data_IF_000952324099
#
_entry.id   IF_000952324099
#
_cell.length_a   1.000
_cell.length_b   1.000
_cell.length_c   1.000
_cell.angle_alpha   90.00
_cell.angle_beta   90.00
_cell.angle_gamma   90.00
#
_symmetry.space_group_name_H-M   'P 1'
#
loop_
_entity.id
_entity.type
_entity.pdbx_description
1 polymer ?
#
# COMPACT_ATOMS: atom_id res chain seq x y z
N UNK A 1 7.55 48.59 -22.50
CA UNK A 1 8.19 48.68 -21.39
C UNK A 1 7.17 48.69 -19.88
N UNK A 2 7.05 47.54 -19.10
CA UNK A 2 7.60 46.25 -19.01
C UNK A 2 7.11 45.02 -18.81
N UNK A 3 7.03 43.93 -19.50
CA UNK A 3 6.73 42.88 -20.11
C UNK A 3 7.66 41.81 -19.59
N UNK A 4 7.71 40.66 -18.67
CA UNK A 4 9.05 39.97 -18.36
C UNK A 4 10.22 40.65 -16.85
N UNK A 5 9.90 41.51 -16.52
CA UNK A 5 10.75 41.92 -15.43
C UNK A 5 10.39 40.64 -14.27
N UNK A 6 11.52 39.79 -13.81
CA UNK A 6 11.83 39.18 -13.13
C UNK A 6 12.40 39.75 -11.71
N UNK A 7 11.33 39.74 -10.84
CA UNK A 7 11.64 40.21 -9.53
C UNK A 7 12.23 39.03 -8.16
N UNK A 8 13.31 39.35 -8.00
CA UNK A 8 13.85 38.21 -6.77
C UNK A 8 12.56 38.74 -5.42
N UNK A 9 12.03 37.17 -4.82
CA UNK A 9 10.99 37.45 -4.09
C UNK A 9 11.53 36.33 -2.76
N UNK A 10 11.62 36.33 -1.39
CA UNK A 10 11.66 35.89 -0.65
C UNK A 10 10.24 35.46 0.19
N UNK A 11 10.04 33.98 0.55
CA UNK A 11 9.04 33.45 1.35
C UNK A 11 8.90 34.32 2.24
N UNK A 12 7.30 34.82 2.80
CA UNK A 12 7.02 36.29 3.48
C UNK A 12 6.73 35.74 4.59
N UNK A 13 6.04 34.57 5.06
CA UNK A 13 5.45 33.80 5.71
C UNK A 13 6.14 32.17 6.48
N UNK A 14 5.56 32.01 7.57
CA UNK A 14 6.68 30.79 8.50
C UNK A 14 5.60 29.51 7.66
N UNK A 15 6.23 28.26 7.93
CA UNK A 15 5.23 26.99 7.71
C UNK A 15 4.00 27.19 8.92
N UNK A 16 2.51 26.73 8.70
CA UNK A 16 2.24 26.03 9.56
C UNK A 16 1.63 24.83 10.01
N UNK A 17 2.23 24.56 11.14
CA UNK A 17 2.09 22.92 11.70
C UNK A 17 2.23 22.73 13.05
N UNK A 18 2.12 21.81 14.14
CA UNK A 18 2.70 21.63 14.96
C UNK A 18 3.28 19.93 15.37
N UNK A 19 3.24 19.70 16.73
CA UNK A 19 4.03 18.07 16.36
C UNK A 19 2.70 17.26 16.15
N UNK A 20 1.53 17.30 16.06
CA UNK A 20 0.42 16.35 15.71
C UNK A 20 0.31 16.61 14.41
N UNK A 21 0.75 17.13 13.68
CA UNK A 21 0.42 17.26 12.46
C UNK A 21 0.79 16.06 11.76
N UNK A 22 0.14 15.23 10.27
CA UNK A 22 0.11 14.35 9.66
C UNK A 22 0.48 14.16 8.47
N UNK A 23 -0.28 15.07 7.62
CA UNK A 23 -0.37 15.30 6.11
C UNK A 23 0.80 17.26 6.44
N UNK A 24 1.40 16.73 5.32
CA UNK A 24 2.11 17.87 4.48
C UNK A 24 1.89 18.31 3.28
N UNK A 25 1.24 19.85 3.02
CA UNK A 25 0.36 20.22 1.63
C UNK A 25 1.67 20.92 1.34
N UNK A 26 2.11 21.41 0.18
CA UNK A 26 2.99 21.67 -0.40
C UNK A 26 2.22 22.88 -1.78
N UNK A 27 2.28 24.05 -1.18
CA UNK A 27 1.82 24.78 -2.73
C UNK A 27 3.34 24.97 -3.35
N UNK A 28 3.31 25.71 -4.47
CA UNK A 28 4.89 25.92 -5.14
C UNK A 28 5.27 27.17 -4.74
N UNK A 29 4.81 28.24 -4.93
CA UNK A 29 5.34 29.99 -4.22
C UNK A 29 4.05 30.67 -3.72
N UNK A 30 3.70 31.54 -2.96
CA UNK A 30 2.72 32.12 -2.43
C UNK A 30 2.69 32.95 -3.61
N UNK A 31 1.31 33.57 -4.04
CA UNK A 31 0.86 34.33 -5.24
C UNK A 31 1.17 35.63 -4.72
N UNK A 32 0.80 36.60 -5.83
CA UNK A 32 0.78 37.97 -5.15
C UNK A 32 -0.61 38.17 -3.94
N UNK A 33 -1.24 38.02 -4.07
CA UNK A 33 -2.36 38.16 -3.28
C UNK A 33 -2.33 37.20 -1.77
N UNK A 34 -1.12 36.40 -1.45
CA UNK A 34 -1.45 35.35 -0.50
C UNK A 34 0.23 36.67 0.21
N UNK A 35 0.89 37.15 -0.76
CA UNK A 35 2.06 37.76 -0.34
C UNK A 35 1.44 39.10 0.50
N UNK A 36 0.67 39.84 -0.14
CA UNK A 36 0.09 40.85 0.68
C UNK A 36 -1.28 40.96 1.90
N UNK A 37 -1.86 39.67 2.03
CA UNK A 37 -2.40 39.35 3.51
C UNK A 37 -1.23 38.23 3.76
N UNK A 38 -0.23 38.30 3.89
CA UNK A 38 0.76 37.53 4.88
C UNK A 38 0.31 35.65 5.33
N UNK A 39 -0.66 35.61 4.03
CA UNK A 39 -1.01 33.97 4.91
C UNK A 39 -1.33 33.01 2.99
N UNK A 40 -1.47 31.97 3.40
CA UNK A 40 -1.64 30.93 2.22
C UNK A 40 -3.06 31.09 1.53
N UNK A 41 -3.24 30.49 0.03
CA UNK A 41 -4.36 30.88 -0.86
C UNK A 41 -5.17 32.07 -0.51
N UNK A 42 -4.28 33.61 -0.13
CA UNK A 42 -4.99 34.60 -0.04
C UNK A 42 -6.03 35.12 -1.33
N UNK A 43 -6.04 34.34 -2.37
CA UNK A 43 -6.76 34.68 -3.77
C UNK A 43 -8.07 33.96 -3.38
N UNK A 44 -9.43 35.16 -3.23
CA UNK A 44 -10.89 34.56 -3.14
C UNK A 44 -11.23 33.51 -4.27
N UNK A 45 -10.83 33.64 -5.51
CA UNK A 45 -11.44 32.75 -5.59
C UNK A 45 -10.37 31.13 -5.95
N UNK A 46 -9.82 31.20 -4.96
CA UNK A 46 -8.46 30.06 -4.78
C UNK A 46 -9.91 28.96 -3.94
N UNK A 47 -9.14 28.00 -4.63
CA UNK A 47 -10.60 26.78 -3.82
C UNK A 47 -9.85 26.00 -2.69
N UNK A 48 -9.05 26.31 -2.27
CA UNK A 48 -8.41 25.32 -1.49
C UNK A 48 -8.88 25.19 0.26
N UNK A 49 -9.25 26.77 0.93
CA UNK A 49 -10.03 26.23 2.34
C UNK A 49 -11.22 25.68 1.80
N UNK A 50 -11.98 26.12 0.67
CA UNK A 50 -13.03 25.25 0.91
C UNK A 50 -13.17 23.68 0.11
N UNK A 51 -12.36 23.66 -0.05
CA UNK A 51 -12.20 21.91 -0.84
C UNK A 51 -12.04 21.04 1.28
N UNK A 52 -10.73 21.44 1.32
CA UNK A 52 -9.99 21.32 2.52
C UNK A 52 -10.86 21.08 3.70
N UNK A 53 -11.87 22.03 4.01
CA UNK A 53 -13.09 21.81 4.76
C UNK A 53 -14.25 21.39 4.57
N UNK A 54 -14.31 21.20 3.63
CA UNK A 54 -15.64 20.11 2.49
C UNK A 54 -14.84 18.91 2.84
N UNK A 55 -13.69 18.20 2.69
CA UNK A 55 -13.10 17.22 2.56
C UNK A 55 -12.91 17.35 4.17
N UNK A 56 -12.92 17.80 5.20
CA UNK A 56 -12.96 17.05 7.11
C UNK A 56 -14.62 17.61 7.83
N UNK A 57 -15.09 17.56 6.50
CA UNK A 57 -16.83 17.80 7.01
C UNK A 57 -17.17 19.19 8.10
N UNK A 58 -16.38 20.11 7.97
CA UNK A 58 -16.67 20.87 8.76
C UNK A 58 -16.70 22.59 7.73
N UNK A 59 -17.26 23.53 8.72
CA UNK A 59 -17.47 24.91 8.15
C UNK A 59 -16.44 25.26 7.31
N UNK A 60 -16.44 26.46 6.39
CA UNK A 60 -14.80 26.79 5.63
C UNK A 60 -14.44 27.80 6.74
N UNK A 61 -13.25 28.05 7.23
CA UNK A 61 -12.67 28.84 7.91
C UNK A 61 -12.40 30.66 6.95
N UNK A 62 -12.56 31.50 8.09
CA UNK A 62 -12.65 32.54 7.31
C UNK A 62 -11.35 33.27 7.53
N UNK A 63 -11.14 33.73 8.78
CA UNK A 63 -9.97 34.50 9.18
C UNK A 63 -8.71 33.87 8.94
N UNK A 64 -7.81 34.38 9.74
CA UNK A 64 -6.51 33.87 9.64
C UNK A 64 -6.13 32.81 11.15
N UNK A 65 -6.69 32.96 12.17
CA UNK A 65 -7.07 32.24 13.47
C UNK A 65 -7.63 31.42 13.10
N UNK A 66 -8.58 31.48 12.62
CA UNK A 66 -9.55 29.99 12.12
C UNK A 66 -9.28 29.23 11.26
N UNK A 67 -8.59 29.89 10.09
CA UNK A 67 -7.61 29.16 9.50
C UNK A 67 -6.43 28.13 9.86
N UNK A 68 -5.89 28.84 11.00
CA UNK A 68 -4.72 28.17 11.22
C UNK A 68 -5.20 27.71 12.48
N UNK A 69 -5.98 27.40 13.37
CA UNK A 69 -6.56 26.47 14.41
C UNK A 69 -7.37 25.77 13.27
N UNK A 70 -7.98 25.70 12.23
CA UNK A 70 -8.51 24.49 11.24
C UNK A 70 -7.69 23.70 10.93
N UNK A 71 -6.55 23.79 10.41
CA UNK A 71 -5.27 23.30 10.10
C UNK A 71 -4.75 22.30 11.00
N UNK A 72 -4.06 23.05 12.31
CA UNK A 72 -4.03 22.47 13.88
C UNK A 72 -4.83 20.88 14.29
N UNK A 73 -5.97 21.60 14.28
CA UNK A 73 -7.10 20.66 14.75
C UNK A 73 -7.45 19.53 13.51
N UNK A 74 -7.43 19.23 12.41
CA UNK A 74 -6.94 18.45 11.25
C UNK A 74 -6.07 17.50 11.31
N UNK A 75 -4.65 18.22 11.93
CA UNK A 75 -3.64 17.20 11.81
C UNK A 75 -3.02 18.08 10.47
N UNK A 76 -3.15 19.22 9.69
CA UNK A 76 -2.51 19.26 8.41
C UNK A 76 -1.32 20.81 8.42
N UNK A 77 -0.26 20.22 8.21
CA UNK A 77 0.82 20.99 7.86
C UNK A 77 0.63 21.91 6.34
N UNK A 78 1.07 22.98 6.64
CA UNK A 78 0.79 23.97 5.00
C UNK A 78 2.06 24.63 5.09
N UNK A 79 2.24 24.34 3.78
CA UNK A 79 3.60 25.40 3.19
C UNK A 79 3.72 25.62 2.05
N UNK A 80 4.99 26.00 1.37
CA UNK A 80 5.21 26.23 -0.43
C UNK A 80 6.18 25.04 -0.44
N UNK A 81 7.09 25.09 -1.57
CA UNK A 81 8.13 24.67 -1.71
C UNK A 81 9.40 25.41 -2.24
N UNK A 82 9.23 26.14 -2.43
CA UNK A 82 10.28 27.45 -2.50
C UNK A 82 10.57 28.80 -1.59
N UNK A 83 11.68 28.85 -0.87
CA UNK A 83 12.05 29.73 0.04
C UNK A 83 12.06 30.96 -0.63
N UNK A 84 12.90 31.00 -1.76
CA UNK A 84 12.88 31.97 -2.78
C UNK A 84 13.45 32.70 -4.14
N UNK A 85 12.66 32.62 -5.10
CA UNK A 85 13.07 32.88 -6.53
C UNK A 85 12.92 33.97 -7.13
N UNK A 86 13.53 33.88 -8.38
CA UNK A 86 13.43 35.17 -9.29
C UNK A 86 11.72 34.63 -9.96
N UNK A 87 10.91 35.48 -9.93
CA UNK A 87 9.59 35.30 -10.81
C UNK A 87 8.67 36.79 -11.20
N UNK A 88 7.72 36.23 -12.19
CA UNK A 88 7.26 37.43 -12.65
C UNK A 88 6.10 37.04 -11.71
N UNK A 89 4.93 38.47 -11.57
CA UNK A 89 4.38 38.04 -10.58
C UNK A 89 4.02 36.86 -9.72
N UNK A 90 2.81 36.27 -9.97
CA UNK A 90 2.37 34.90 -9.57
C UNK A 90 2.51 33.44 -10.73
N UNK A 91 3.50 33.26 -11.90
CA UNK A 91 3.47 33.05 -12.57
C UNK A 91 4.17 31.96 -12.60
N UNK A 92 3.86 30.60 -11.87
CA UNK A 92 5.15 29.36 -11.87
C UNK A 92 5.85 28.90 -13.07
N UNK A 93 5.03 29.30 -14.15
CA UNK A 93 6.01 29.03 -15.38
C UNK A 93 7.78 30.18 -15.36
N UNK A 94 7.24 30.98 -14.96
CA UNK A 94 8.51 32.00 -15.13
C UNK A 94 9.71 31.99 -13.78
N UNK A 95 9.01 31.01 -12.73
CA UNK A 95 10.16 30.79 -11.38
C UNK A 95 11.85 30.36 -12.17
N UNK A 96 12.73 31.11 -11.99
CA UNK A 96 13.76 31.08 -12.16
C UNK A 96 14.76 30.98 -10.17
N UNK A 97 15.94 30.49 -10.50
CA UNK A 97 17.00 30.41 -9.38
C UNK A 97 16.19 30.30 -8.00
N UNK A 98 15.88 28.85 -8.27
CA UNK A 98 14.50 28.74 -6.98
C UNK A 98 15.56 27.86 -6.12
N UNK A 99 15.17 28.25 -4.73
CA UNK A 99 15.59 27.72 -3.91
C UNK A 99 14.73 27.43 -2.75
N UNK A 100 14.73 25.42 -3.08
CA UNK A 100 13.46 25.36 -2.14
C UNK A 100 13.74 25.39 -0.45
N UNK A 101 12.26 25.45 0.15
CA UNK A 101 12.63 25.42 1.70
C UNK A 101 12.86 24.50 2.61
N UNK A 102 13.87 24.15 3.81
CA UNK A 102 14.50 23.33 4.18
C UNK A 102 12.61 22.60 5.32
N UNK A 103 12.27 21.74 4.73
CA UNK A 103 11.20 20.60 5.45
C UNK A 103 11.72 20.01 6.56
N UNK A 104 13.43 19.50 7.01
CA UNK A 104 13.63 18.75 8.01
C UNK A 104 13.08 19.35 9.26
N UNK A 105 13.13 20.32 9.90
CA UNK A 105 12.54 20.84 10.78
C UNK A 105 10.87 20.41 10.92
N UNK A 106 10.10 20.34 9.90
CA UNK A 106 8.49 19.96 10.07
C UNK A 106 8.57 17.98 9.94
N UNK A 107 9.16 17.78 9.56
CA UNK A 107 9.39 16.56 9.63
C UNK A 107 10.13 16.07 11.07
N UNK A 108 10.76 16.53 11.54
CA UNK A 108 11.47 15.84 13.17
C UNK A 108 10.36 16.17 14.31
N UNK A 109 10.06 17.31 14.08
CA UNK A 109 8.80 17.97 15.19
C UNK A 109 7.54 17.65 14.93
N UNK A 110 7.22 16.92 13.68
CA UNK A 110 5.82 16.78 13.78
C UNK A 110 5.84 15.05 13.51
N UNK A 111 4.03 14.28 13.64
CA UNK A 111 3.82 13.13 13.23
C UNK A 111 3.27 12.96 11.10
N UNK A 112 4.30 13.52 10.18
CA UNK A 112 3.99 14.00 8.84
C UNK A 112 4.29 12.32 8.33
N UNK A 113 3.39 11.69 7.81
CA UNK A 113 3.17 10.65 7.32
C UNK A 113 2.89 10.71 5.89
N UNK A 114 2.25 11.55 5.19
CA UNK A 114 2.79 11.89 3.87
C UNK A 114 2.98 13.30 3.34
N UNK A 115 3.50 13.71 2.19
CA UNK A 115 3.62 14.18 1.64
C UNK A 115 2.69 15.01 0.35
N UNK A 116 2.22 16.39 -0.01
CA UNK A 116 1.48 16.66 -0.93
C UNK A 116 1.89 17.73 -1.52
N UNK A 117 1.45 17.83 -3.03
CA UNK A 117 1.56 18.71 -3.30
C UNK A 117 0.64 19.33 -4.32
N UNK A 118 0.08 20.32 -4.31
CA UNK A 118 -0.98 21.17 -4.78
C UNK A 118 -0.78 22.34 -6.32
N UNK A 119 -0.78 20.88 -7.12
CA UNK A 119 -0.64 21.39 -8.54
C UNK A 119 0.97 21.18 -9.24
N UNK A 120 0.87 20.80 -10.50
CA UNK A 120 2.09 20.16 -11.43
C UNK A 120 3.35 21.01 -10.85
N UNK A 121 3.40 22.66 -10.85
CA UNK A 121 4.26 23.22 -10.46
C UNK A 121 5.23 22.55 -9.27
N UNK A 122 4.32 22.69 -8.43
CA UNK A 122 4.60 22.45 -6.59
C UNK A 122 5.22 20.89 -6.93
N UNK A 123 4.54 20.07 -7.47
CA UNK A 123 5.03 18.38 -7.49
C UNK A 123 6.94 18.51 -8.39
N UNK A 124 6.81 19.28 -9.41
CA UNK A 124 8.14 19.45 -10.63
C UNK A 124 9.60 19.85 -9.91
N UNK A 125 8.73 21.12 -8.71
CA UNK A 125 10.09 21.88 -7.83
C UNK A 125 9.84 20.75 -6.48
N UNK A 126 9.14 20.07 -6.05
CA UNK A 126 9.33 18.85 -4.68
C UNK A 126 10.56 17.91 -5.82
N UNK A 127 9.79 17.16 -6.90
CA UNK A 127 10.80 16.41 -7.50
C UNK A 127 12.08 16.40 -7.53
N UNK A 128 12.43 18.16 -8.45
CA UNK A 128 13.43 18.60 -8.24
C UNK A 128 14.60 19.05 -7.54
N UNK A 129 14.48 19.47 -6.64
CA UNK A 129 14.67 20.24 -5.13
C UNK A 129 14.96 19.33 -3.81
N UNK A 130 13.79 19.05 -3.65
CA UNK A 130 13.64 18.51 -2.25
C UNK A 130 13.33 17.08 -2.23
N UNK A 131 13.12 16.47 -3.00
CA UNK A 131 12.91 14.79 -3.01
C UNK A 131 14.59 13.70 -2.69
N UNK A 132 15.62 15.27 -3.68
CA UNK A 132 16.68 14.00 -3.56
C UNK A 132 17.52 13.93 -2.27
N UNK A 133 17.31 15.49 -2.02
CA UNK A 133 17.98 15.76 -0.44
C UNK A 133 16.86 14.42 0.84
N UNK A 134 15.62 14.65 0.50
CA UNK A 134 14.65 14.32 1.57
C UNK A 134 14.21 12.97 1.85
N UNK A 135 14.60 11.96 0.27
CA UNK A 135 14.51 10.40 -0.08
C UNK A 135 12.95 10.55 0.66
N UNK A 136 12.04 11.48 0.23
CA UNK A 136 10.57 10.99 0.37
C UNK A 136 9.61 11.18 -0.68
N UNK A 137 8.97 10.27 -1.10
CA UNK A 137 7.95 10.74 -2.57
C UNK A 137 6.77 11.97 -2.11
N UNK A 138 6.33 12.42 -2.61
CA UNK A 138 5.33 13.45 -2.97
C UNK A 138 3.99 12.56 -3.70
N UNK A 139 2.74 13.05 -2.96
CA UNK A 139 2.05 12.64 -4.23
C UNK A 139 0.89 14.22 -4.86
N UNK A 140 0.87 14.19 -5.95
CA UNK A 140 0.65 15.57 -6.76
C UNK A 140 -0.90 15.50 -6.42
N UNK A 141 -1.30 16.65 -6.00
CA UNK A 141 -2.97 16.78 -6.47
C UNK A 141 -3.44 17.65 -7.25
N UNK A 142 -4.20 17.74 -8.07
CA UNK A 142 -5.16 19.21 -8.75
C UNK A 142 -4.94 20.00 -8.13
N UNK A 143 -4.54 21.15 -9.11
CA UNK A 143 -4.32 22.66 -8.66
C UNK A 143 -5.99 23.49 -8.11
N UNK A 144 -5.75 23.83 -6.38
CA UNK A 144 -6.82 24.85 -6.14
C UNK A 144 -6.80 25.52 -6.61
N UNK A 145 -5.70 26.71 -7.50
CA UNK A 145 -5.60 28.10 -7.92
C UNK A 145 -6.58 28.41 -8.94
N UNK A 146 -7.08 29.01 -9.41
CA UNK A 146 -8.06 29.73 -10.63
C UNK A 146 -7.35 29.36 -11.58
N UNK A 147 -6.31 29.15 -11.46
CA UNK A 147 -5.83 28.70 -13.31
C UNK A 147 -6.14 27.07 -13.26
N UNK A 148 -6.61 26.83 -12.61
CA UNK A 148 -7.17 25.39 -12.90
C UNK A 148 -8.88 25.45 -12.58
N UNK A 149 -9.63 26.61 -13.64
CA UNK A 149 -10.81 26.92 -13.40
C UNK A 149 -11.82 25.81 -14.32
N UNK A 150 -11.09 25.13 -15.73
CA UNK A 150 -11.90 24.13 -15.73
C UNK A 150 -12.44 22.57 -14.65
N UNK A 151 -11.56 22.15 -13.73
CA UNK A 151 -12.05 21.35 -13.31
C UNK A 151 -13.16 21.53 -12.14
N UNK A 152 -14.21 21.07 -12.18
CA UNK A 152 -15.09 21.05 -11.05
C UNK A 152 -15.02 20.69 -10.11
N UNK A 153 -15.86 21.37 -8.77
CA UNK A 153 -15.20 21.35 -7.57
C UNK A 153 -15.29 19.86 -7.42
N UNK A 154 -16.24 19.12 -7.16
CA UNK A 154 -16.63 17.51 -7.30
C UNK A 154 -15.19 16.53 -7.73
N UNK A 155 -15.30 16.64 -8.96
CA UNK A 155 -13.73 16.22 -9.17
C UNK A 155 -12.73 16.72 -8.87
N UNK A 156 -12.43 17.68 -8.13
CA UNK A 156 -11.26 18.42 -7.40
C UNK A 156 -11.32 17.70 -6.33
N UNK A 157 -12.83 17.60 -5.31
CA UNK A 157 -13.13 16.98 -4.17
C UNK A 157 -12.32 15.26 -4.15
N UNK A 158 -12.71 14.55 -5.49
CA UNK A 158 -12.63 13.34 -5.46
C UNK A 158 -11.29 13.07 -5.80
N UNK A 159 -10.18 14.05 -6.35
CA UNK A 159 -9.06 14.06 -6.46
C UNK A 159 -8.42 14.04 -4.92
N UNK A 160 -8.91 15.16 -4.52
CA UNK A 160 -7.86 14.86 -2.95
C UNK A 160 -8.63 14.34 -1.65
N UNK A 161 -9.55 13.56 -1.87
CA UNK A 161 -9.97 12.85 -0.87
C UNK A 161 -8.79 11.76 -0.15
N UNK A 162 -8.45 11.71 -1.21
CA UNK A 162 -6.91 10.63 -0.33
C UNK A 162 -6.28 11.09 0.58
N UNK A 163 -6.38 12.35 0.88
CA UNK A 163 -5.16 13.24 2.06
C UNK A 163 -6.48 12.48 3.18
N UNK A 164 -7.70 12.24 3.35
CA UNK A 164 -8.11 11.99 4.76
C UNK A 164 -8.03 10.80 4.66
N UNK A 165 -7.36 9.58 4.47
CA UNK A 165 -6.78 8.48 4.57
C UNK A 165 -5.76 8.92 5.87
N UNK A 166 -4.96 9.61 5.57
CA UNK A 166 -3.88 9.79 6.99
C UNK A 166 -4.59 10.63 8.26
N UNK A 167 -5.67 11.24 7.48
CA UNK A 167 -6.53 12.28 8.63
C UNK A 167 -6.89 11.24 9.67
N UNK A 168 -7.69 10.54 9.33
CA UNK A 168 -8.55 9.82 9.60
C UNK A 168 -7.88 8.21 10.56
N UNK A 169 -6.99 7.72 10.02
CA UNK A 169 -6.40 6.32 9.83
C UNK A 169 -5.45 6.45 11.32
N UNK A 170 -5.11 5.72 12.11
CA UNK A 170 -4.46 5.48 13.18
C UNK A 170 -3.08 4.97 12.86
N UNK A 171 -2.91 4.30 11.63
CA UNK A 171 -2.09 3.57 10.88
C UNK A 171 -0.83 4.22 10.72
N UNK A 172 0.22 4.00 11.03
CA UNK A 172 1.84 5.07 11.03
C UNK A 172 3.17 4.47 10.48
N UNK A 173 3.97 5.11 10.09
CA UNK A 173 4.96 4.85 9.75
C UNK A 173 6.01 5.03 11.37
N UNK A 174 5.86 6.18 11.48
CA UNK A 174 6.42 7.03 12.51
C UNK A 174 6.48 6.04 13.70
N UNK A 175 5.51 5.09 13.87
CA UNK A 175 5.61 4.23 15.67
C UNK A 175 4.84 2.85 14.99
N UNK A 176 5.55 2.32 13.54
CA UNK A 176 5.34 1.27 12.93
C UNK A 176 4.89 -0.16 14.04
N UNK A 177 3.52 -0.18 13.55
CA UNK A 177 2.67 -1.53 14.06
C UNK A 177 1.99 -2.00 13.07
N UNK A 178 2.20 -1.52 12.13
CA UNK A 178 1.37 -2.09 10.64
C UNK A 178 1.50 -4.50 10.84
N UNK A 179 2.63 -5.11 11.52
CA UNK A 179 2.59 -5.95 11.30
C UNK A 179 2.61 -6.77 12.81
N UNK A 180 2.25 -8.27 12.99
CA UNK A 180 2.55 -8.41 14.32
C UNK A 180 3.89 -8.64 15.11
N UNK A 181 4.61 -8.28 14.33
CA UNK A 181 6.15 -7.58 14.68
C UNK A 181 6.46 -6.46 15.85
N UNK A 182 5.39 -5.66 15.46
CA UNK A 182 5.03 -4.73 16.76
C UNK A 182 6.31 -3.63 16.71
N UNK A 183 7.14 -3.41 15.78
CA UNK A 183 8.49 -3.35 16.33
C UNK A 183 9.11 -1.35 16.41
N UNK A 184 8.17 -0.95 16.22
CA UNK A 184 7.60 0.50 16.72
C UNK A 184 8.90 1.95 16.40
N UNK A 185 9.33 1.41 15.03
CA UNK A 185 9.80 2.43 14.36
C UNK A 185 9.86 3.07 13.76
N UNK A 186 10.11 4.40 14.18
CA UNK A 186 10.41 5.30 12.60
C UNK A 186 10.72 5.15 11.39
N UNK A 187 9.96 4.52 10.56
CA UNK A 187 10.45 4.38 9.18
C UNK A 187 11.11 5.20 8.38
N UNK A 188 11.00 6.73 8.71
CA UNK A 188 11.40 7.91 7.83
C UNK A 188 12.76 7.95 8.52
N UNK A 189 13.44 7.68 9.90
CA UNK A 189 14.82 7.23 10.06
C UNK A 189 15.26 6.10 9.82
N UNK A 190 14.44 5.06 10.07
CA UNK A 190 15.01 3.40 10.59
C UNK A 190 14.01 2.39 9.64
N UNK A 191 14.83 1.51 9.61
CA UNK A 191 14.00 0.33 8.88
C UNK A 191 13.82 -0.99 10.24
N UNK A 192 12.44 -1.58 10.38
CA UNK A 192 11.81 -2.42 10.58
C UNK A 192 12.51 -3.64 10.30
N UNK A 193 11.93 -5.01 10.85
CA UNK A 193 12.16 -6.54 10.48
C UNK A 193 12.03 -6.55 8.90
N UNK A 194 11.33 -5.85 8.59
CA UNK A 194 10.36 -6.42 7.20
C UNK A 194 11.69 -5.26 6.20
N UNK A 195 12.27 -4.70 6.48
CA UNK A 195 13.20 -4.03 5.95
C UNK A 195 12.44 -2.54 4.88
N UNK A 196 11.57 -2.46 4.95
CA UNK A 196 10.65 -1.52 4.57
C UNK A 196 10.62 -0.23 4.78
N UNK A 197 10.67 0.91 3.82
CA UNK A 197 10.34 2.20 3.73
C UNK A 197 9.18 2.82 4.48
N UNK A 198 8.95 3.87 4.59
CA UNK A 198 7.54 4.68 5.03
C UNK A 198 6.64 4.73 3.49
N UNK A 199 7.28 4.75 2.29
CA UNK A 199 6.67 4.86 1.30
C UNK A 199 6.64 2.93 0.40
N UNK A 200 5.77 3.23 -0.84
CA UNK A 200 5.58 1.32 -0.60
C UNK A 200 6.52 1.11 -2.20
N UNK A 201 7.26 0.22 -2.06
CA UNK A 201 8.53 -0.16 -3.00
C UNK A 201 7.56 -1.32 -3.65
N UNK A 202 7.78 -1.54 -5.18
CA UNK A 202 6.67 -2.57 -6.13
C UNK A 202 8.62 -2.95 -7.20
N UNK A 203 8.31 -4.39 -7.63
CA UNK A 203 9.42 -4.57 -8.45
C UNK A 203 8.46 -5.14 -9.80
N UNK A 204 7.37 -5.69 -9.82
CA UNK A 204 6.53 -5.84 -10.58
C UNK A 204 5.22 -4.91 -10.83
N UNK A 205 4.22 -4.38 -11.86
CA UNK A 205 2.94 -4.62 -11.72
C UNK A 205 2.30 -5.13 -13.15
N UNK A 206 1.46 -6.38 -13.54
CA UNK A 206 1.75 -6.98 -14.64
C UNK A 206 0.50 -7.84 -14.63
N UNK A 207 -0.21 -7.98 -15.59
CA UNK A 207 -0.96 -9.40 -15.76
C UNK A 207 -0.37 -10.81 -15.24
N UNK A 208 -0.96 -11.64 -14.56
CA UNK A 208 -0.31 -12.41 -13.68
C UNK A 208 -1.28 -13.98 -13.89
N UNK A 209 -0.74 -14.79 -15.24
CA UNK A 209 -1.71 -16.15 -15.14
C UNK A 209 -2.03 -17.36 -14.20
N UNK A 210 -0.87 -17.15 -13.13
CA UNK A 210 -0.39 -18.20 -12.18
C UNK A 210 -1.07 -18.13 -10.87
N UNK A 211 -1.90 -17.57 -10.32
CA UNK A 211 -3.46 -17.47 -9.23
C UNK A 211 -4.11 -19.23 -9.08
N UNK A 212 -4.93 -19.10 -8.28
CA UNK A 212 -5.93 -20.03 -8.81
C UNK A 212 -6.83 -19.95 -9.90
N UNK A 213 -7.44 -20.89 -10.52
CA UNK A 213 -8.18 -20.37 -12.04
C UNK A 213 -9.15 -19.91 -11.50
N UNK A 214 -10.08 -19.29 -10.40
CA UNK A 214 -10.90 -18.45 -10.07
C UNK A 214 -10.66 -17.38 -9.54
N UNK A 215 -9.20 -17.04 -9.60
CA UNK A 215 -8.72 -15.52 -9.37
C UNK A 215 -8.24 -14.87 -11.12
N UNK A 216 -7.16 -15.81 -11.46
CA UNK A 216 -6.38 -15.78 -12.83
C UNK A 216 -7.37 -15.87 -13.94
N UNK A 217 -8.42 -16.52 -13.66
CA UNK A 217 -9.47 -16.66 -15.03
C UNK A 217 -8.30 -16.50 -16.41
N UNK A 218 -9.11 -16.49 -17.57
CA UNK A 218 -8.35 -16.48 -19.07
C UNK A 218 -7.66 -15.48 -19.41
N UNK A 219 -7.64 -14.10 -18.55
CA UNK A 219 -7.50 -12.97 -18.91
C UNK A 219 -5.95 -12.49 -17.68
N UNK A 220 -5.51 -13.30 -16.59
CA UNK A 220 -4.41 -13.17 -15.56
C UNK A 220 -5.28 -12.14 -14.55
N UNK A 221 -4.90 -12.38 -13.54
CA UNK A 221 -4.70 -11.49 -12.09
C UNK A 221 -3.86 -10.00 -12.53
N UNK A 222 -4.55 -8.84 -12.12
CA UNK A 222 -3.24 -7.42 -12.40
C UNK A 222 -3.02 -7.44 -10.95
N UNK A 223 -1.45 -7.96 -11.30
CA UNK A 223 -0.76 -8.35 -9.94
C UNK A 223 0.33 -7.10 -9.61
N UNK A 224 0.74 -6.77 -8.60
CA UNK A 224 1.70 -5.77 -8.04
C UNK A 224 2.29 -6.33 -7.20
N UNK A 225 3.65 -6.80 -7.37
CA UNK A 225 4.30 -7.79 -6.30
C UNK A 225 5.68 -6.37 -5.29
N UNK A 226 4.85 -5.86 -4.39
CA UNK A 226 5.99 -5.37 -3.41
C UNK A 226 7.00 -5.74 -2.75
N UNK A 227 7.78 -4.84 -2.63
CA UNK A 227 9.38 -5.75 -2.25
C UNK A 227 9.48 -5.50 -0.49
N UNK A 228 9.92 -6.14 0.00
CA UNK A 228 10.11 -6.37 1.41
C UNK A 228 9.13 -7.46 1.80
N UNK A 229 8.99 -8.18 3.22
CA UNK A 229 7.99 -9.11 3.40
C UNK A 229 8.34 -9.02 5.28
N UNK A 230 7.03 -9.49 5.72
CA UNK A 230 7.67 -9.46 7.31
C UNK A 230 7.84 -10.60 7.65
N UNK A 231 7.91 -11.99 7.09
CA UNK A 231 8.68 -13.02 7.53
C UNK A 231 9.67 -13.41 6.35
N UNK A 232 10.58 -14.52 6.69
CA UNK A 232 12.29 -14.74 6.33
C UNK A 232 12.28 -15.80 5.90
N UNK A 233 11.26 -16.39 5.43
CA UNK A 233 10.87 -17.75 4.47
C UNK A 233 12.69 -18.14 4.37
N UNK A 234 13.36 -19.22 4.37
CA UNK A 234 14.62 -19.67 3.99
C UNK A 234 14.24 -20.01 2.79
N UNK A 235 12.99 -20.64 2.13
CA UNK A 235 12.80 -21.17 0.95
C UNK A 235 11.72 -20.51 0.18
N UNK A 236 11.60 -18.97 0.25
CA UNK A 236 10.90 -18.09 -0.23
C UNK A 236 11.43 -18.15 -2.04
N UNK A 237 10.51 -18.40 -2.73
CA UNK A 237 10.89 -18.10 -4.45
C UNK A 237 10.54 -16.77 -4.22
N UNK A 238 10.29 -15.68 -3.19
CA UNK A 238 10.28 -14.36 -4.57
C UNK A 238 11.56 -13.92 -3.74
N UNK A 239 12.70 -14.39 -3.15
CA UNK A 239 13.74 -13.56 -2.00
C UNK A 239 14.21 -12.82 -3.05
N UNK A 240 14.44 -12.18 -3.76
CA UNK A 240 14.93 -11.52 -4.58
C UNK A 240 14.23 -9.49 -4.17
N UNK A 241 12.77 -10.09 -3.99
CA UNK A 241 11.57 -8.84 -3.86
C UNK A 241 11.68 -9.24 -2.31
N UNK A 242 11.43 -10.20 -1.61
CA UNK A 242 10.88 -10.40 -0.21
C UNK A 242 12.03 -9.72 0.48
N UNK A 243 13.23 -10.37 0.30
CA UNK A 243 14.32 -10.35 1.29
C UNK A 243 16.02 -9.31 0.61
N UNK A 244 16.06 -9.25 -0.63
CA UNK A 244 17.02 -8.80 -1.09
C UNK A 244 17.00 -6.94 -1.47
N UNK A 245 15.79 -6.71 -0.94
CA UNK A 245 14.96 -5.43 -1.66
C UNK A 245 15.05 -4.79 -2.76
N UNK A 246 15.02 -5.89 -4.07
CA UNK A 246 14.58 -5.57 -5.34
C UNK A 246 13.30 -4.49 -5.68
N UNK A 247 13.55 -3.20 -6.01
CA UNK A 247 12.16 -2.73 -6.23
C UNK A 247 12.09 -1.55 -6.83
N UNK A 248 11.54 -0.29 -7.12
CA UNK A 248 11.57 0.71 -7.54
C UNK A 248 10.45 1.41 -6.19
N UNK A 249 11.36 3.02 -5.27
CA UNK A 249 10.06 3.68 -4.89
C UNK A 249 8.75 3.69 -5.96
N UNK A 250 7.50 3.68 -5.25
CA UNK A 250 6.31 4.51 -5.83
C UNK A 250 5.38 5.45 -4.99
N UNK A 251 4.99 6.53 -5.26
CA UNK A 251 4.12 7.04 -4.57
C UNK A 251 2.62 6.73 -4.82
N UNK A 252 1.63 6.73 -3.64
CA UNK A 252 0.33 5.88 -3.72
C UNK A 252 -0.32 6.94 -5.33
N UNK A 253 0.00 8.15 -5.22
CA UNK A 253 -0.40 8.57 -6.90
C UNK A 253 0.18 7.59 -8.10
N UNK A 254 1.44 6.80 -7.89
CA UNK A 254 1.37 5.59 -8.93
C UNK A 254 0.76 5.00 -8.54
N UNK A 255 0.95 4.04 -7.69
CA UNK A 255 0.28 3.19 -7.52
C UNK A 255 -1.41 3.27 -8.15
N UNK A 256 -2.39 4.21 -7.17
CA UNK A 256 -3.02 4.57 -8.09
C UNK A 256 -3.43 4.19 -10.04
N UNK A 257 -3.02 4.88 -10.27
CA UNK A 257 -2.30 4.83 -11.43
C UNK A 257 -2.50 3.22 -12.28
N UNK A 258 -1.29 2.30 -11.70
CA UNK A 258 -1.02 1.15 -12.16
C UNK A 258 -2.69 0.71 -12.16
N UNK A 259 -3.36 0.59 -10.88
CA UNK A 259 -4.30 -0.02 -10.41
C UNK A 259 -5.44 0.12 -12.15
N UNK A 260 -5.09 1.76 -12.54
CA UNK A 260 -6.50 1.79 -13.46
C UNK A 260 -5.63 1.45 -14.82
N UNK A 261 -4.63 0.87 -14.79
CA UNK A 261 -4.00 0.63 -15.69
C UNK A 261 -3.99 -0.97 -16.02
N UNK A 262 -3.97 -1.21 -15.08
CA UNK A 262 -4.24 -2.99 -15.02
C UNK A 262 -5.59 -3.48 -15.41
N UNK A 263 -6.34 -2.72 -15.17
CA UNK A 263 -8.20 -2.85 -15.12
C UNK A 263 -8.19 -2.44 -16.84
N UNK A 264 -7.85 -1.31 -17.22
CA UNK A 264 -7.46 -1.46 -18.66
C UNK A 264 -6.81 -1.86 -19.46
N UNK A 265 -6.00 -2.86 -18.85
CA UNK A 265 -5.43 -4.41 -19.42
C UNK A 265 -5.74 -5.20 -19.57
N UNK A 266 -7.82 -5.43 -19.06
CA UNK A 266 -8.19 -6.76 -18.81
C UNK A 266 -8.05 -7.34 -17.63
N UNK A 267 -7.06 -7.37 -16.68
CA UNK A 267 -7.41 -7.72 -15.62
C UNK A 267 -8.91 -8.04 -14.94
N UNK A 268 -8.71 -9.49 -14.65
CA UNK A 268 -9.73 -10.12 -14.03
C UNK A 268 -9.67 -9.21 -12.24
N UNK A 269 -9.06 -8.97 -11.73
CA UNK A 269 -8.53 -7.94 -10.33
C UNK A 269 -7.33 -7.46 -10.20
N UNK A 270 -7.35 -6.76 -8.90
CA UNK A 270 -6.08 -5.87 -8.62
C UNK A 270 -5.61 -7.05 -7.50
N UNK A 271 -4.54 -7.86 -7.96
CA UNK A 271 -3.92 -8.16 -6.72
C UNK A 271 -2.51 -7.44 -5.99
N UNK A 272 -2.54 -7.83 -4.75
CA UNK A 272 -1.92 -6.62 -3.93
C UNK A 272 -1.02 -7.72 -3.41
N UNK A 273 0.15 -8.46 -3.59
CA UNK A 273 1.26 -9.23 -3.41
C UNK A 273 1.98 -8.31 -2.56
N UNK A 274 1.77 -8.90 -0.65
CA UNK A 274 2.37 -8.63 0.16
C UNK A 274 2.69 -7.40 0.55
N UNK A 275 1.20 -6.31 0.49
CA UNK A 275 1.15 -5.45 0.92
C UNK A 275 1.05 -4.18 2.07
N UNK A 276 1.09 -5.67 3.33
CA UNK A 276 1.05 -5.21 4.54
C UNK A 276 1.51 -4.23 5.00
N UNK A 277 2.92 -4.35 4.74
CA UNK A 277 3.99 -3.30 5.74
C UNK A 277 3.61 -1.49 4.52
N UNK A 278 2.85 -1.86 3.63
CA UNK A 278 2.75 -0.17 3.09
C UNK A 278 0.93 -0.20 3.45
N UNK A 279 0.29 -0.92 3.99
CA UNK A 279 -0.99 -0.22 4.19
C UNK A 279 -1.12 1.41 4.59
N UNK A 280 -0.53 2.11 4.92
CA UNK A 280 -0.91 3.68 4.50
C UNK A 280 -1.47 3.94 3.05
N UNK A 281 -0.10 3.66 2.46
CA UNK A 281 -0.34 3.59 0.99
C UNK A 281 -0.60 3.26 0.22
N UNK A 282 -1.34 2.19 0.54
CA UNK A 282 -2.28 1.28 -0.27
C UNK A 282 -4.00 1.49 0.09
N UNK A 283 -3.93 2.02 1.58
CA UNK A 283 -5.44 2.63 1.51
C UNK A 283 -5.41 4.01 0.76
N UNK A 284 -4.36 4.94 0.85
CA UNK A 284 -4.67 5.97 0.15
C UNK A 284 -4.77 6.15 -1.63
N UNK A 285 -3.64 4.92 -2.12
CA UNK A 285 -3.93 4.67 -3.30
C UNK A 285 -5.62 4.10 -3.64
N UNK A 286 -6.24 2.99 -2.97
CA UNK A 286 -7.20 2.30 -3.09
C UNK A 286 -8.74 3.54 -2.89
N UNK A 287 -8.20 4.47 -1.84
CA UNK A 287 -9.41 5.43 -2.21
C UNK A 287 -9.11 6.68 -3.33
N UNK A 288 -8.10 6.70 -3.91
CA UNK A 288 -7.74 7.79 -4.80
C UNK A 288 -8.33 6.82 -6.02
N UNK A 289 -9.07 5.93 -6.29
CA UNK A 289 -9.73 5.22 -7.29
C UNK A 289 -11.09 4.51 -6.96
N UNK A 290 -11.21 4.74 -5.71
CA UNK A 290 -12.78 4.35 -4.86
C UNK A 290 -13.33 5.10 -6.32
N UNK A 291 -14.51 3.88 -6.72
CA UNK A 291 -15.43 3.90 -7.45
C UNK A 291 -15.04 3.99 -9.01
N UNK A 292 -13.62 3.87 -9.00
CA UNK A 292 -12.91 3.97 -10.95
C UNK A 292 -12.76 2.41 -11.20
N UNK A 293 -11.92 1.32 -9.81
CA UNK A 293 -12.23 0.57 -10.43
C UNK A 293 -13.76 -0.40 -10.19
N UNK A 294 -13.58 -1.14 -11.12
CA UNK A 294 -15.09 -1.99 -11.36
C UNK A 294 -14.79 -3.53 -11.32
N UNK A 295 -13.42 -3.79 -10.80
CA UNK A 295 -12.95 -5.18 -10.66
C UNK A 295 -12.78 -5.41 -9.29
N UNK A 296 -12.91 -6.68 -8.66
CA UNK A 296 -12.33 -7.34 -7.49
C UNK A 296 -10.76 -6.71 -7.01
N UNK A 297 -10.43 -6.29 -5.93
CA UNK A 297 -9.10 -6.46 -4.94
C UNK A 297 -8.64 -7.56 -4.57
N UNK A 298 -8.15 -8.14 -4.75
CA UNK A 298 -7.24 -9.13 -3.72
C UNK A 298 -5.99 -9.04 -3.15
N UNK A 299 -5.95 -9.53 -2.17
CA UNK A 299 -4.98 -9.27 -0.81
C UNK A 299 -4.17 -10.47 -0.59
N UNK A 300 -3.14 -10.80 -1.55
CA UNK A 300 -2.55 -11.82 -1.34
C UNK A 300 -1.13 -11.92 -0.57
N UNK A 301 -1.21 -12.95 0.71
CA UNK A 301 -0.45 -12.31 1.89
C UNK A 301 0.28 -13.92 2.17
N UNK A 302 1.26 -13.77 3.32
CA UNK A 302 1.25 -14.94 3.98
C UNK A 302 0.53 -15.29 5.12
N UNK A 303 -0.02 -14.67 5.30
CA UNK A 303 -1.08 -14.89 6.22
C UNK A 303 -0.68 -14.41 7.79
N UNK A 304 0.59 -13.64 7.83
CA UNK A 304 1.32 -13.25 8.95
C UNK A 304 0.70 -11.43 8.97
N UNK A 305 -0.55 -11.07 9.46
CA UNK A 305 -1.46 -9.84 8.89
C UNK A 305 -1.79 -9.61 10.91
N UNK A 306 -1.92 -8.19 11.01
CA UNK A 306 -2.72 -7.69 11.97
C UNK A 306 -4.48 -7.75 11.93
N UNK A 307 -5.11 -8.05 12.83
CA UNK A 307 -6.75 -7.91 12.54
C UNK A 307 -7.18 -6.39 11.98
N UNK A 308 -6.18 -5.64 13.23
CA UNK A 308 -6.70 -3.90 12.98
C UNK A 308 -6.31 -3.81 11.77
N UNK A 309 -5.16 -3.94 10.42
CA UNK A 309 -4.81 -3.60 9.30
C UNK A 309 -5.94 -4.36 8.43
N UNK A 310 -6.44 -5.56 8.92
CA UNK A 310 -7.59 -6.18 8.01
C UNK A 310 -8.63 -5.65 7.64
N UNK A 311 -9.41 -5.17 9.40
CA UNK A 311 -10.41 -4.36 9.23
C UNK A 311 -10.49 -2.69 8.72
N UNK A 312 -8.99 -2.34 8.52
CA UNK A 312 -9.03 -0.92 7.96
C UNK A 312 -9.33 -1.22 6.01
N UNK A 313 -8.75 -2.14 5.51
CA UNK A 313 -8.59 -2.77 3.90
C UNK A 313 -9.79 -3.59 3.58
N UNK A 314 -10.27 -3.82 4.59
CA UNK A 314 -11.59 -4.56 4.43
C UNK A 314 -12.90 -4.05 3.35
N UNK A 315 -13.17 -2.70 3.52
CA UNK A 315 -14.05 -1.66 2.60
C UNK A 315 -13.54 -1.38 1.36
N UNK A 316 -12.43 -2.13 0.87
CA UNK A 316 -11.78 -1.77 -0.95
C UNK A 316 -10.95 -3.66 -1.09
N UNK A 317 -11.16 -4.33 -0.10
CA UNK A 317 -10.04 -6.19 -0.54
C UNK A 317 -11.89 -6.65 -0.40
N UNK A 318 -12.27 -7.37 -1.53
CA UNK A 318 -13.35 -8.23 -1.31
C UNK A 318 -12.58 -9.26 -1.70
N UNK A 319 -11.21 -9.81 -1.83
CA UNK A 319 -10.99 -11.32 -1.68
C UNK A 319 -9.84 -11.59 -0.92
N UNK A 320 -9.20 -12.49 0.08
CA UNK A 320 -8.80 -12.35 0.69
C UNK A 320 -7.97 -13.78 0.69
N UNK A 321 -6.84 -14.02 -0.15
CA UNK A 321 -5.84 -15.09 -0.80
C UNK A 321 -4.65 -14.96 0.60
N UNK A 322 -4.51 -15.55 2.04
CA UNK A 322 -3.67 -16.07 2.93
C UNK A 322 -2.88 -17.24 2.77
N UNK A 323 -1.52 -17.56 2.85
CA UNK A 323 -0.99 -18.73 2.95
C UNK A 323 -1.21 -18.99 4.71
N UNK A 324 -1.56 -19.77 5.28
CA UNK A 324 -1.34 -20.63 6.24
C UNK A 324 -0.25 -21.68 5.88
N UNK A 325 1.32 -21.46 6.50
CA UNK A 325 2.35 -22.62 6.55
C UNK A 325 2.65 -23.53 6.94
N UNK A 326 2.35 -23.13 8.75
CA UNK A 326 2.84 -23.70 9.91
C UNK A 326 1.95 -24.29 10.75
N UNK A 327 1.85 -24.98 11.49
CA UNK A 327 0.62 -24.91 12.74
C UNK A 327 2.09 -25.37 14.00
N UNK A 328 3.14 -25.67 13.57
CA UNK A 328 4.24 -26.00 14.44
C UNK A 328 5.00 -24.35 15.20
N UNK A 329 5.24 -24.16 16.32
CA UNK A 329 5.76 -22.73 16.71
C UNK A 329 7.61 -23.22 16.50
N UNK A 330 7.85 -24.37 16.57
CA UNK A 330 9.65 -24.94 16.08
C UNK A 330 9.96 -24.71 14.74
N UNK A 331 8.81 -24.98 13.95
CA UNK A 331 8.78 -24.66 12.34
C UNK A 331 8.97 -23.71 11.88
N UNK A 332 7.90 -22.41 12.37
CA UNK A 332 7.63 -21.41 12.00
C UNK A 332 8.67 -20.40 12.37
N UNK A 333 9.32 -20.67 13.32
CA UNK A 333 10.48 -19.98 13.64
C UNK A 333 11.78 -20.90 12.80
N UNK A 334 11.88 -21.97 13.07
CA UNK A 334 12.92 -22.72 11.99
C UNK A 334 13.24 -22.10 10.38
N UNK A 335 11.98 -22.20 10.08
CA UNK A 335 12.03 -22.34 8.73
C UNK A 335 11.30 -20.35 8.02
N UNK A 336 10.74 -19.23 9.10
CA UNK A 336 10.89 -18.20 8.63
C UNK A 336 10.70 -17.17 9.85
N UNK A 337 11.24 -17.34 10.74
CA UNK A 337 11.62 -16.73 11.51
C UNK A 337 10.53 -16.00 12.57
N UNK A 338 9.26 -17.14 12.56
CA UNK A 338 8.07 -16.45 13.33
C UNK A 338 7.53 -17.27 13.96
N UNK A 339 7.78 -17.77 15.38
CA UNK A 339 7.39 -18.95 16.55
C UNK A 339 5.77 -18.73 16.65
N UNK A 340 5.45 -17.05 16.77
CA UNK A 340 4.05 -16.93 17.30
C UNK A 340 3.19 -17.12 15.71
N UNK A 341 3.89 -17.12 14.77
CA UNK A 341 3.09 -17.43 13.12
C UNK A 341 1.94 -17.92 12.71
N UNK A 342 1.61 -19.23 13.33
CA UNK A 342 0.24 -19.65 13.55
C UNK A 342 -0.68 -19.00 14.28
N UNK A 343 -0.44 -18.82 15.55
CA UNK A 343 -1.42 -17.83 16.33
C UNK A 343 -1.73 -16.46 15.77
N UNK A 344 -0.79 -15.70 15.06
CA UNK A 344 -1.41 -14.41 14.34
C UNK A 344 -2.11 -14.86 12.98
N UNK A 345 -1.76 -15.78 12.58
CA UNK A 345 -2.27 -16.16 10.69
C UNK A 345 -3.40 -16.77 11.19
N UNK A 346 -3.82 -17.50 12.43
CA UNK A 346 -5.32 -18.27 12.81
C UNK A 346 -6.38 -16.86 12.83
N UNK A 347 -5.55 -15.83 13.70
CA UNK A 347 -6.52 -15.05 13.96
C UNK A 347 -6.92 -13.70 12.91
N UNK A 348 -5.70 -14.13 11.73
CA UNK A 348 -5.77 -13.09 10.59
C UNK A 348 -7.02 -13.51 10.19
N UNK A 349 -6.68 -14.80 9.33
CA UNK A 349 -7.53 -16.00 8.82
C UNK A 349 -9.26 -15.84 9.14
N UNK A 350 -9.49 -15.90 10.16
CA UNK A 350 -10.81 -15.43 11.25
C UNK A 350 -11.18 -13.95 10.99
N UNK A 351 -10.54 -12.98 10.68
CA UNK A 351 -10.36 -11.62 10.35
C UNK A 351 -11.31 -11.21 9.33
N UNK A 352 -10.02 -12.33 8.18
CA UNK A 352 -10.36 -12.21 7.04
C UNK A 352 -11.61 -12.84 6.35
N UNK A 353 -11.80 -14.19 7.20
CA UNK A 353 -13.23 -14.86 7.18
C UNK A 353 -14.26 -13.58 7.21
N UNK A 354 -14.51 -12.98 8.60
CA UNK A 354 -15.42 -12.06 9.01
C UNK A 354 -15.96 -10.66 8.27
N UNK A 355 -14.51 -10.25 7.54
CA UNK A 355 -14.38 -9.66 6.57
C UNK A 355 -14.79 -9.46 5.18
N UNK A 356 -14.79 -10.94 4.56
CA UNK A 356 -14.97 -11.31 2.99
C UNK A 356 -16.82 -11.52 3.08
N UNK A 357 -17.23 -12.34 3.97
CA UNK A 357 -18.25 -13.18 3.99
C UNK A 357 -17.63 -14.23 3.67
N UNK A 358 -18.64 -15.26 3.02
CA UNK A 358 -18.96 -16.71 2.37
C UNK A 358 -18.06 -16.01 0.89
N UNK A 359 -17.58 -17.05 0.24
CA UNK A 359 -16.96 -17.15 -1.31
C UNK A 359 -18.32 -16.35 -2.22
N UNK A 360 -18.09 -15.62 -2.85
CA UNK A 360 -19.24 -15.43 -3.73
C UNK A 360 -18.60 -15.41 -5.48
N UNK A 361 -19.03 -15.96 -6.45
CA UNK A 361 -18.22 -16.03 -7.51
C UNK A 361 -19.85 -15.31 -8.59
N UNK A 362 -18.88 -14.99 -9.94
CA UNK A 362 -19.80 -14.47 -11.13
C UNK A 362 -20.11 -15.41 -11.71
N UNK A 363 -20.85 -15.19 -12.87
CA UNK A 363 -21.58 -15.85 -13.77
C UNK A 363 -20.40 -16.78 -14.60
N UNK A 364 -19.06 -16.56 -14.78
CA UNK A 364 -17.83 -16.51 -15.32
C UNK A 364 -17.00 -18.10 -14.21
N UNK A 365 -17.61 -18.12 -13.24
CA UNK A 365 -16.66 -18.76 -11.87
C UNK A 365 -15.45 -17.94 -11.45
N UNK A 366 -15.81 -16.94 -11.57
CA UNK A 366 -14.73 -15.98 -11.13
C UNK A 366 -14.86 -15.78 -9.59
N UNK A 367 -13.71 -15.47 -8.46
CA UNK A 367 -14.09 -15.07 -7.31
C UNK A 367 -13.98 -13.79 -7.12
N UNK A 368 -15.08 -12.95 -6.84
CA UNK A 368 -15.53 -11.78 -6.58
C UNK A 368 -15.47 -11.05 -5.08
N UNK A 369 -15.36 -12.27 -3.90
CA UNK A 369 -15.90 -12.07 -2.84
C UNK A 369 -15.48 -13.38 -2.07
N UNK A 370 -14.25 -13.01 -0.99
CA UNK A 370 -14.15 -14.53 0.23
C UNK A 370 -12.94 -14.86 0.55
N UNK A 371 -12.20 -16.18 0.78
CA UNK A 371 -11.56 -15.90 1.15
C UNK A 371 -10.84 -17.37 0.59
N UNK A 372 -9.63 -17.46 0.07
CA UNK A 372 -9.13 -18.93 -0.30
C UNK A 372 -7.69 -19.30 0.75
N UNK A 373 -7.76 -19.77 1.82
CA UNK A 373 -6.67 -20.85 2.76
C UNK A 373 -5.73 -21.59 1.66
N UNK A 374 -4.52 -20.92 1.59
CA UNK A 374 -3.47 -21.30 0.87
C UNK A 374 -2.55 -22.32 1.87
N UNK A 375 -2.12 -23.87 1.88
CA UNK A 375 -1.43 -24.72 2.17
C UNK A 375 -0.56 -25.72 1.54
N UNK A 376 0.64 -24.72 1.69
CA UNK A 376 2.15 -25.51 0.56
C UNK A 376 2.32 -26.40 1.95
N UNK A 377 2.55 -27.90 1.19
CA UNK A 377 3.00 -28.81 1.77
C UNK A 377 4.17 -28.93 1.66
N UNK A 378 4.94 -28.62 2.87
CA UNK A 378 6.62 -28.85 3.44
C UNK A 378 7.46 -30.17 2.83
N UNK A 379 7.98 -30.67 2.32
CA UNK A 379 9.21 -31.79 2.36
C UNK A 379 8.98 -32.31 3.76
N UNK A 380 8.65 -33.67 4.67
CA UNK A 380 8.99 -33.84 6.35
C UNK A 380 8.17 -33.76 6.66
N UNK A 381 7.59 -32.57 6.73
CA UNK A 381 6.51 -32.29 7.99
C UNK A 381 5.17 -32.24 7.22
N UNK A 382 4.32 -33.26 6.62
CA UNK A 382 3.41 -33.72 6.63
C UNK A 382 2.25 -33.65 7.66
N UNK A 383 2.88 -34.10 8.55
CA UNK A 383 2.31 -34.15 10.00
C UNK A 383 1.52 -33.01 10.11
N UNK A 384 2.26 -31.85 10.02
CA UNK A 384 2.08 -30.74 10.76
C UNK A 384 1.06 -29.72 10.15
N UNK A 385 0.93 -30.38 8.19
CA UNK A 385 0.58 -30.08 7.92
C UNK A 385 -1.19 -30.83 7.76
N UNK A 386 -1.14 -32.02 8.32
CA UNK A 386 -2.43 -32.51 8.64
C UNK A 386 -2.74 -31.66 10.22
N UNK A 387 -2.13 -31.67 10.43
CA UNK A 387 -2.57 -30.78 12.18
C UNK A 387 -3.23 -29.30 11.92
N UNK A 388 -2.78 -28.23 10.60
CA UNK A 388 -3.35 -27.68 10.15
C UNK A 388 -4.66 -27.62 9.78
N UNK A 389 -4.61 -28.62 8.53
CA UNK A 389 -5.90 -28.83 8.26
C UNK A 389 -6.86 -29.50 9.10
N UNK A 390 -6.78 -30.11 10.27
CA UNK A 390 -7.86 -30.27 11.13
C UNK A 390 -7.76 -29.28 11.92
N UNK A 391 -7.39 -28.49 12.33
CA UNK A 391 -7.76 -26.91 12.68
C UNK A 391 -8.41 -26.09 11.94
N UNK A 392 -8.26 -25.97 10.55
CA UNK A 392 -9.05 -25.19 9.89
C UNK A 392 -10.67 -26.18 9.61
N UNK A 393 -10.80 -27.37 9.81
CA UNK A 393 -11.93 -28.35 9.81
C UNK A 393 -12.72 -27.67 11.41
N UNK A 394 -11.74 -27.75 12.53
CA UNK A 394 -13.02 -27.71 13.53
C UNK A 394 -12.71 -26.10 14.29
N UNK A 395 -11.97 -25.41 13.43
CA UNK A 395 -12.70 -24.09 13.83
C UNK A 395 -13.01 -22.81 12.92
N UNK A 396 -13.23 -22.87 11.64
CA UNK A 396 -13.53 -22.04 10.71
C UNK A 396 -14.77 -22.24 10.23
N UNK A 397 -15.80 -21.51 10.03
CA UNK A 397 -17.16 -21.66 9.69
C UNK A 397 -17.26 -22.55 7.87
N UNK A 398 -17.32 -23.70 8.08
CA UNK A 398 -17.99 -24.34 7.36
C UNK A 398 -18.59 -23.59 5.74
N UNK A 399 -18.40 -23.63 4.66
CA UNK A 399 -18.50 -22.91 3.40
C UNK A 399 -18.20 -21.12 3.86
N UNK A 400 -17.27 -20.87 5.05
CA UNK A 400 -16.50 -19.69 5.20
C UNK A 400 -15.34 -19.18 4.16
N UNK A 401 -14.74 -20.10 3.53
CA UNK A 401 -13.73 -20.27 2.66
C UNK A 401 -13.42 -21.64 1.79
N UNK A 402 -12.48 -21.37 0.79
CA UNK A 402 -12.21 -22.41 -0.15
C UNK A 402 -10.76 -22.69 0.73
N UNK A 403 -10.17 -23.86 0.57
CA UNK A 403 -8.99 -24.37 0.84
C UNK A 403 -8.40 -24.67 -1.08
N UNK A 404 -6.99 -24.07 -0.69
CA UNK A 404 -5.57 -24.58 -1.93
C UNK A 404 -4.23 -25.12 -1.35
N UNK A 405 -4.70 -26.42 -1.85
CA UNK A 405 -4.00 -27.11 -1.21
C UNK A 405 -2.52 -27.61 -2.66
N UNK A 406 -1.23 -26.95 -2.09
CA UNK A 406 -0.20 -26.96 -3.16
C UNK A 406 1.08 -28.28 -2.82
N UNK A 407 1.32 -28.41 -3.97
CA UNK A 407 3.00 -29.01 -4.08
C UNK A 407 3.78 -29.02 -4.86
N UNK A 408 3.72 -27.58 -5.05
CA UNK A 408 4.95 -26.66 -5.54
C UNK A 408 5.84 -26.80 -4.70
N UNK A 409 6.39 -27.00 -3.95
CA UNK A 409 7.03 -26.73 -3.25
C UNK A 409 8.57 -26.86 -4.05
N UNK A 410 9.21 -25.94 -4.07
CA UNK A 410 10.87 -26.17 -5.06
C UNK A 410 11.64 -25.65 -4.07
N UNK A 411 13.19 -26.63 -3.83
CA UNK A 411 13.98 -25.93 -2.80
C UNK A 411 14.75 -24.80 -3.54
N UNK A 412 14.34 -23.07 -3.04
CA UNK A 412 15.07 -21.92 -3.65
C UNK A 412 15.76 -21.24 -2.16
N UNK A 413 16.66 -20.46 -2.41
CA UNK A 413 17.24 -19.44 -1.71
C UNK A 413 17.89 -20.58 -0.29
N UNK A 414 17.98 -20.05 0.88
CA UNK A 414 18.73 -21.00 1.81
C UNK A 414 17.73 -22.25 2.33
N UNK A 415 16.94 -22.91 1.46
CA UNK A 415 16.30 -24.21 1.65
C UNK A 415 17.25 -25.06 1.54
N UNK A 416 18.60 -25.02 0.88
CA UNK A 416 19.56 -26.24 1.04
C UNK A 416 20.32 -26.44 2.57
N UNK A 417 20.33 -25.23 3.41
CA UNK A 417 20.97 -25.09 4.91
C UNK A 417 20.34 -26.09 5.33
N UNK A 418 19.02 -26.55 5.03
CA UNK A 418 17.80 -27.19 6.04
C UNK A 418 17.71 -28.98 5.03
N UNK A 419 18.32 -29.92 5.61
CA UNK A 419 18.41 -30.85 4.77
C UNK A 419 16.71 -31.66 4.38
N UNK A 420 15.68 -31.23 5.55
CA UNK A 420 14.66 -31.90 5.37
C UNK A 420 13.48 -31.31 4.50
N UNK A 421 13.58 -29.88 4.29
CA UNK A 421 13.36 -29.69 3.65
C UNK A 421 14.25 -29.15 1.95
N UNK A 422 15.48 -29.34 2.10
CA UNK A 422 16.46 -29.14 0.85
C UNK A 422 15.97 -30.25 -0.93
N UNK A 423 14.64 -30.74 -0.59
CA UNK A 423 14.40 -31.75 -1.77
C UNK A 423 12.53 -31.39 -2.29
N UNK A 424 11.96 -31.96 -3.00
CA UNK A 424 10.89 -31.46 -3.40
C UNK A 424 9.91 -32.80 -2.96
N UNK A 425 8.75 -32.40 -2.67
CA UNK A 425 8.29 -33.10 -2.46
C UNK A 425 7.61 -34.66 -2.65
N UNK A 426 7.88 -35.72 -1.92
CA UNK A 426 7.01 -37.13 -2.54
C UNK A 426 5.66 -37.00 -2.84
N UNK A 427 5.25 -38.21 -3.71
CA UNK A 427 4.04 -38.27 -3.87
C UNK A 427 3.25 -38.83 -2.59
N UNK A 428 3.93 -39.72 -1.85
CA UNK A 428 3.62 -40.32 -0.60
C UNK A 428 3.12 -39.08 0.72
N UNK A 429 4.34 -38.02 0.64
CA UNK A 429 4.06 -36.83 1.75
C UNK A 429 2.81 -36.23 0.89
N UNK A 430 2.62 -35.87 0.10
CA UNK A 430 1.50 -34.86 -0.43
C UNK A 430 0.17 -35.48 -0.70
N UNK A 431 -0.20 -36.52 -0.99
CA UNK A 431 -1.45 -37.72 -1.26
C UNK A 431 -2.10 -38.08 0.25
N UNK A 432 -0.29 -37.93 1.49
CA UNK A 432 -1.17 -38.58 2.64
C UNK A 432 -2.08 -37.46 3.21
N UNK A 433 -1.53 -35.95 2.85
CA UNK A 433 -2.10 -34.56 3.09
C UNK A 433 -3.93 -34.51 2.42
N UNK A 434 -3.58 -34.96 1.25
CA UNK A 434 -4.85 -34.91 0.60
C UNK A 434 -5.81 -35.95 0.95
N UNK A 435 -5.70 -36.93 1.25
CA UNK A 435 -6.48 -37.77 1.86
C UNK A 435 -7.27 -37.36 3.59
N UNK A 436 -6.04 -36.64 4.03
CA UNK A 436 -6.36 -36.26 5.25
C UNK A 436 -7.84 -34.95 5.21
N UNK A 437 -6.98 -34.46 4.24
CA UNK A 437 -8.46 -33.33 3.46
C UNK A 437 -9.67 -33.74 3.54
N UNK A 438 -9.70 -34.26 2.69
CA UNK A 438 -11.40 -35.25 1.91
C UNK A 438 -11.93 -35.84 3.31
N UNK A 439 -10.42 -36.84 4.27
CA UNK A 439 -11.60 -37.48 5.46
C UNK A 439 -12.13 -36.13 6.53
N UNK A 440 -11.42 -34.76 6.45
CA UNK A 440 -12.30 -34.08 6.95
C UNK A 440 -12.98 -32.72 6.31
N UNK A 441 -13.17 -33.56 5.67
CA UNK A 441 -14.52 -32.83 4.56
C UNK A 441 -14.17 -31.46 3.75
N UNK A 442 -12.83 -31.05 3.83
CA UNK A 442 -12.08 -30.17 2.82
C UNK A 442 -11.80 -30.11 1.71
N UNK A 443 -13.16 -30.14 1.29
CA UNK A 443 -13.19 -30.71 -0.25
C UNK A 443 -13.57 -29.39 -1.69
N UNK A 444 -14.08 -27.86 -0.78
CA UNK A 444 -14.19 -27.52 -1.42
C UNK A 444 -12.58 -26.13 -1.63
N UNK A 445 -12.25 -26.42 -2.86
CA UNK A 445 -10.94 -25.61 -3.24
C UNK A 445 -10.28 -26.61 -4.20
N UNK A 446 -9.26 -26.16 -4.35
CA UNK A 446 -8.00 -26.49 -5.42
C UNK A 446 -7.13 -27.87 -4.72
N UNK A 447 -6.63 -28.51 -5.28
CA UNK A 447 -5.74 -29.47 -4.73
C UNK A 447 -4.71 -29.75 -6.60
N UNK A 448 -3.61 -29.20 -6.46
CA UNK A 448 -2.63 -29.24 -7.32
C UNK A 448 -2.14 -31.05 -7.84
N UNK A 449 -2.04 -30.69 -9.18
CA UNK A 449 -0.83 -31.97 -9.60
C UNK A 449 0.34 -31.89 -8.96
N UNK A 450 1.31 -32.65 -9.55
CA UNK A 450 2.48 -32.48 -9.20
C UNK A 450 3.60 -31.97 -10.17
N UNK A 451 2.72 -32.47 -11.13
CA UNK A 451 3.45 -31.41 -12.46
C UNK A 451 3.85 -30.08 -12.68
N UNK A 452 2.92 -29.18 -11.80
CA UNK A 452 2.97 -27.83 -11.12
C UNK A 452 3.71 -27.49 -10.53
N UNK A 453 4.67 -28.28 -9.67
CA UNK A 453 6.27 -27.46 -9.59
C UNK A 453 7.56 -27.43 -10.71
N UNK A 454 7.28 -26.13 -10.85
CA UNK A 454 8.19 -25.59 -11.89
C UNK A 454 8.56 -24.70 -11.63
N UNK A 455 10.25 -24.14 -12.20
CA UNK A 455 10.50 -22.59 -11.82
C UNK A 455 9.76 -21.23 -12.78
N UNK A 456 9.03 -22.02 -13.26
CA UNK A 456 8.19 -20.93 -14.26
C UNK A 456 7.33 -20.09 -13.47
N UNK A 457 6.59 -20.41 -12.19
CA UNK A 457 5.77 -19.70 -11.34
C UNK A 457 6.39 -18.53 -11.14
N UNK A 458 7.45 -18.21 -10.62
CA UNK A 458 8.12 -16.80 -10.59
C UNK A 458 7.88 -15.96 -11.61
N UNK A 459 7.39 -14.97 -11.69
CA UNK A 459 8.14 -13.71 -12.31
C UNK A 459 9.35 -13.28 -12.58
N UNK A 460 9.63 -12.81 -13.84
CA UNK A 460 10.85 -12.27 -14.28
C UNK A 460 11.02 -10.60 -13.77
N UNK A 461 11.51 -10.75 -12.10
CA UNK A 461 11.11 -9.11 -11.43
C UNK A 461 12.48 -8.20 -12.44
N UNK A 462 11.81 -7.44 -13.20
CA UNK A 462 12.32 -6.81 -13.75
C UNK A 462 12.06 -5.29 -14.27
N UNK A 463 11.13 -4.96 -13.31
CA UNK A 463 10.38 -3.28 -12.93
C UNK A 463 8.97 -3.46 -13.75
N UNK A 464 9.14 -4.27 -14.89
CA UNK A 464 7.65 -4.02 -15.60
C UNK A 464 6.71 -3.22 -14.86
N UNK A 465 5.89 -2.37 -15.61
CA UNK A 465 4.66 -1.80 -14.90
C UNK A 465 4.74 -0.96 -14.22
N UNK A 466 5.99 -0.35 -13.50
CA UNK A 466 6.40 0.08 -12.38
C UNK A 466 6.61 2.01 -12.62
#
# INVERSE_FOLDING_TARGET
MAKNELMHVEHPFPAIYDKDSRILILGSFPSVKSREVNFFYGHPRNRFWKLISHLCGEACPETVEEKTAFLHRNHIALWDSIASCDIHASSDSSIKNAVPNDLTPILENSRIEAVYTNGAASHRLYEKYIRPVLGIPATRLPSTSPANAAAKFEDLAESWRRVTVHLNSDLSYRQCRLCPRNCGVDRFKNRGYCQSPAYAVAARAALHPWEEPCISGDRGSGTVFFTGCTLRCCFCQNYKISQEGFGKPISSGRLSEIFLELQEQGAHNINLVTAAMYAPTVLEALEAVRGKLTIPVVYNSGGYEKPEVIRKLASYVSVWLPDLKYYSPELAQKYSGAEDYFDRASEAIRTMIEAAGPPVFDENGLLIRGVIIRHMVLPSHRDDSIRLLKWISDHLPKGGYLISIMSQYTPFYHSADYKEISRRLTSFEYNRVIDAAIDLGLTEGFMQEKSSAKEEYTPPFELEGI
#
